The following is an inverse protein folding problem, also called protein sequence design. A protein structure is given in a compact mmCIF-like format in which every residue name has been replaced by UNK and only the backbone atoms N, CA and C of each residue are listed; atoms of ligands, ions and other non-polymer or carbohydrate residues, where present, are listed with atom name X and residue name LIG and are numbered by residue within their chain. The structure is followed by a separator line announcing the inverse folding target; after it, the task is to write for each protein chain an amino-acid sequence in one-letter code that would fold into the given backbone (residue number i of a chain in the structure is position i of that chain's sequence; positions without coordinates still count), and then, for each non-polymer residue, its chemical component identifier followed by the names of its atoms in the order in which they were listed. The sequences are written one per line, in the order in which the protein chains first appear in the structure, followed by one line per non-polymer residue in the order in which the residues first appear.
data_IF_002026987321
#
_entry.id   IF_002026987321
#
_cell.length_a   1.000
_cell.length_b   1.000
_cell.length_c   1.000
_cell.angle_alpha   90.00
_cell.angle_beta   90.00
_cell.angle_gamma   90.00
#
_symmetry.space_group_name_H-M   'P 1'
#
loop_
_entity.id
_entity.type
_entity.pdbx_description
1 polymer ?
#
# COMPACT_ATOMS: atom_id res chain seq x y z
N UNK A 1 17.54 0.95 -14.62
CA UNK A 1 17.52 0.31 -13.18
C UNK A 1 17.98 -1.34 -13.11
N UNK A 2 18.85 -2.00 -12.16
CA UNK A 2 18.69 -3.30 -11.88
C UNK A 2 17.64 -3.64 -11.76
N UNK A 3 17.29 -5.05 -12.11
CA UNK A 3 15.67 -5.41 -11.96
C UNK A 3 14.59 -5.17 -12.28
N UNK A 4 14.76 -3.81 -12.82
CA UNK A 4 13.11 -3.39 -13.03
C UNK A 4 12.59 -3.94 -14.47
N UNK A 5 13.51 -4.53 -15.21
CA UNK A 5 12.85 -5.32 -16.28
C UNK A 5 11.50 -6.40 -15.80
N UNK A 6 11.75 -7.42 -14.72
CA UNK A 6 10.52 -7.89 -13.82
C UNK A 6 9.77 -7.14 -13.04
N UNK A 7 8.56 -7.61 -12.79
CA UNK A 7 8.31 -7.05 -11.32
C UNK A 7 8.70 -7.40 -9.64
N UNK A 8 8.47 -6.68 -9.07
CA UNK A 8 9.02 -7.07 -7.86
C UNK A 8 8.21 -7.91 -7.36
N UNK A 9 6.80 -8.49 -7.22
CA UNK A 9 6.50 -9.22 -6.72
C UNK A 9 6.49 -10.60 -6.97
N UNK A 10 6.34 -10.39 -8.50
CA UNK A 10 6.28 -11.57 -9.51
C UNK A 10 7.26 -11.46 -10.98
N UNK A 11 7.19 -12.49 -11.78
CA UNK A 11 8.27 -12.57 -12.86
C UNK A 11 7.78 -12.10 -14.16
N UNK A 12 6.39 -11.46 -13.99
CA UNK A 12 6.10 -10.80 -14.86
C UNK A 12 7.02 -9.65 -15.82
N UNK A 13 7.21 -9.74 -17.29
CA UNK A 13 7.98 -8.50 -17.90
C UNK A 13 7.34 -7.34 -18.15
N UNK A 14 8.15 -5.98 -18.04
CA UNK A 14 7.48 -4.61 -18.41
C UNK A 14 6.71 -3.77 -17.37
N UNK A 15 6.83 -3.83 -16.30
CA UNK A 15 5.92 -3.65 -15.49
C UNK A 15 5.63 -2.14 -15.46
N UNK A 16 4.36 -1.35 -15.47
CA UNK A 16 3.92 -0.77 -15.66
C UNK A 16 3.38 0.42 -14.75
N UNK A 17 3.64 -0.24 -13.36
CA UNK A 17 3.11 0.21 -12.20
C UNK A 17 4.27 0.50 -11.14
N UNK A 18 4.27 1.31 -10.44
CA UNK A 18 5.47 1.80 -9.16
C UNK A 18 4.93 1.94 -7.52
N UNK A 19 5.99 1.32 -6.81
CA UNK A 19 5.42 2.31 -5.34
C UNK A 19 6.52 3.20 -5.35
N UNK A 20 6.29 4.33 -5.41
CA UNK A 20 6.78 5.54 -5.14
C UNK A 20 7.91 5.07 -3.36
N UNK A 21 7.28 4.84 -2.66
CA UNK A 21 7.64 4.31 -1.44
C UNK A 21 8.85 3.48 -1.15
N UNK A 22 9.15 2.96 -2.74
CA UNK A 22 10.20 1.74 -2.45
C UNK A 22 10.79 1.61 -3.69
N UNK A 23 10.29 2.84 -4.25
CA UNK A 23 11.31 2.63 -5.72
C UNK A 23 11.04 1.83 -6.40
N UNK A 24 10.21 0.98 -6.45
CA UNK A 24 10.05 -0.53 -6.71
C UNK A 24 9.11 -0.64 -8.53
N UNK A 25 8.96 -1.39 -9.31
CA UNK A 25 7.89 -1.23 -10.36
C UNK A 25 7.40 -2.79 -10.24
N UNK A 26 6.28 -2.92 -10.48
CA UNK A 26 5.34 -4.22 -10.74
C UNK A 26 4.23 -4.13 -11.74
N UNK A 27 3.69 -5.52 -11.80
CA UNK A 27 2.63 -5.19 -12.84
C UNK A 27 1.72 -4.65 -12.09
N UNK A 28 -0.01 -5.15 -12.93
CA UNK A 28 -1.25 -4.47 -13.02
C UNK A 28 -1.94 -5.26 -11.85
N UNK A 29 -1.73 -6.21 -11.59
CA UNK A 29 -2.11 -7.22 -10.47
C UNK A 29 -1.60 -6.76 -9.40
N UNK A 30 -0.08 -6.97 -9.29
CA UNK A 30 0.33 -6.22 -7.92
C UNK A 30 0.30 -5.01 -7.61
N UNK A 31 -0.26 -4.40 -8.41
CA UNK A 31 -0.63 -3.00 -8.30
C UNK A 31 -2.13 -2.72 -7.35
N UNK A 32 -3.21 -3.89 -7.70
CA UNK A 32 -3.90 -4.02 -6.65
C UNK A 32 -3.50 -4.32 -5.07
N UNK A 33 -2.28 -5.37 -4.91
CA UNK A 33 -1.99 -6.02 -3.73
C UNK A 33 -1.87 -4.54 -2.61
N UNK A 34 -0.58 -4.17 -4.18
CA UNK A 34 -0.06 -2.96 -3.02
C UNK A 34 -0.84 -1.78 -2.35
N UNK A 35 -2.36 -1.29 -4.09
CA UNK A 35 -3.27 -0.56 -3.06
C UNK A 35 -4.15 -0.70 -1.60
N UNK A 36 -4.21 -2.43 -2.13
CA UNK A 36 -4.62 -2.99 -0.47
C UNK A 36 -4.14 -2.98 0.79
N UNK A 37 -3.00 -2.29 0.94
CA UNK A 37 -1.91 -1.82 2.01
C UNK A 37 -2.39 -0.47 2.50
N UNK A 38 -2.46 0.33 1.34
CA UNK A 38 -2.66 1.83 1.78
C UNK A 38 -1.35 2.36 1.63
N UNK A 39 -1.68 3.96 1.28
CA UNK A 39 -1.01 4.69 0.67
C UNK A 39 0.29 4.91 1.91
N UNK A 40 0.37 5.03 3.55
CA UNK A 40 1.12 4.84 4.16
C UNK A 40 2.11 3.95 4.38
N UNK A 41 1.75 3.07 3.78
CA UNK A 41 2.72 1.75 3.01
C UNK A 41 3.32 1.54 1.91
N UNK A 42 2.52 1.82 1.61
CA UNK A 42 2.92 1.40 -0.44
C UNK A 42 2.09 2.83 -1.27
N UNK A 43 2.87 3.91 -1.50
CA UNK A 43 1.80 4.87 -2.55
C UNK A 43 2.41 4.52 -4.04
N UNK A 44 1.48 4.11 -4.66
CA UNK A 44 1.55 3.38 -6.06
C UNK A 44 1.05 4.73 -7.11
N UNK A 45 1.78 4.27 -8.10
CA UNK A 45 1.23 5.40 -9.33
C UNK A 45 1.31 4.39 -10.47
N UNK A 46 0.96 4.62 -11.63
CA UNK A 46 0.83 4.34 -12.91
C UNK A 46 2.18 4.82 -13.37
N UNK A 47 3.27 4.24 -14.04
CA UNK A 47 4.62 5.16 -14.99
C UNK A 47 4.19 5.93 -16.30
N UNK A 48 2.69 5.59 -16.83
CA UNK A 48 2.35 6.18 -18.10
C UNK A 48 0.59 7.22 -17.76
N UNK A 49 0.34 6.38 -16.73
CA UNK A 49 -1.08 7.64 -16.48
C UNK A 49 -0.71 8.58 -15.04
N UNK A 50 -0.24 8.37 -14.73
CA UNK A 50 -0.15 9.57 -13.60
C UNK A 50 0.79 10.54 -13.73
N UNK A 51 0.67 11.42 -13.14
CA UNK A 51 1.84 12.93 -13.21
C UNK A 51 2.66 12.90 -12.21
N UNK A 52 4.01 12.79 -12.09
CA UNK A 52 5.32 12.73 -11.47
C UNK A 52 5.70 13.97 -11.17
N UNK A 53 5.77 14.25 -9.68
CA UNK A 53 6.47 15.37 -9.01
C UNK A 53 8.56 14.55 -9.44
N UNK A 54 9.40 15.77 -9.68
CA UNK A 54 10.62 15.94 -9.76
C UNK A 54 11.12 15.08 -8.31
N UNK A 55 10.72 15.59 -7.09
CA UNK A 55 10.75 14.25 -5.73
C UNK A 55 10.77 12.68 -5.72
N UNK A 56 9.60 12.64 -6.90
CA UNK A 56 9.52 11.17 -6.62
C UNK A 56 10.16 10.00 -7.99
N UNK A 57 10.41 11.21 -9.35
CA UNK A 57 11.47 10.94 -10.34
C UNK A 57 12.65 10.32 -9.29
N UNK A 58 13.17 11.11 -8.74
CA UNK A 58 14.56 10.96 -7.39
C UNK A 58 14.65 9.42 -7.12
N UNK A 59 13.26 9.78 -6.06
CA UNK A 59 13.31 8.25 -5.17
C UNK A 59 13.30 7.08 -6.28
N UNK A 60 12.64 6.85 -7.33
CA UNK A 60 12.61 6.26 -8.50
C UNK A 60 13.93 5.77 -8.56
N UNK A 61 14.67 6.80 -8.89
CA UNK A 61 16.09 6.89 -9.92
C UNK A 61 17.24 6.19 -8.44
N UNK A 62 16.56 6.53 -7.57
CA UNK A 62 17.88 6.48 -6.02
C UNK A 62 17.75 4.72 -5.49
N UNK A 63 16.22 4.18 -6.16
CA UNK A 63 15.94 2.74 -5.59
C UNK A 63 16.27 1.47 -6.83
N UNK A 64 14.92 0.78 -7.01
CA UNK A 64 15.57 -0.30 -8.01
C UNK A 64 15.16 -1.09 -7.13
N UNK A 65 14.13 -2.60 -8.22
CA UNK A 65 13.83 -3.60 -7.21
C UNK A 65 14.66 -4.75 -6.79
N UNK A 66 15.70 -4.57 -7.36
CA UNK A 66 17.23 -5.45 -7.14
C UNK A 66 17.61 -5.25 -5.27
N UNK A 67 18.09 -3.42 -5.73
CA UNK A 67 18.06 -2.87 -4.38
C UNK A 67 17.50 -3.00 -2.99
N UNK A 68 16.22 -2.72 -3.60
CA UNK A 68 14.70 -3.14 -2.13
C UNK A 68 14.75 -4.32 -1.53
N UNK A 69 15.11 -5.79 -2.55
CA UNK A 69 14.69 -6.86 -2.36
C UNK A 69 16.38 -7.10 -2.02
N UNK A 70 17.51 -6.82 -2.28
CA UNK A 70 18.43 -7.29 -1.65
C UNK A 70 18.31 -6.85 -0.48
N UNK A 71 18.27 -5.66 -0.05
CA UNK A 71 17.92 -4.98 1.48
C UNK A 71 17.23 -5.77 2.32
N UNK A 72 16.02 -5.90 1.83
CA UNK A 72 14.81 -6.59 2.65
C UNK A 72 15.28 -8.40 2.86
N UNK A 73 15.71 -8.87 1.88
CA UNK A 73 16.26 -10.16 2.19
C UNK A 73 17.63 -10.15 3.22
N UNK A 74 18.90 -9.35 3.36
CA UNK A 74 19.82 -8.76 4.20
C UNK A 74 19.15 -8.73 5.36
N UNK A 75 18.08 -7.85 5.65
CA UNK A 75 16.76 -8.06 7.17
C UNK A 75 16.41 -9.12 7.54
N UNK A 76 16.15 -10.34 6.40
CA UNK A 76 15.67 -11.17 6.54
C UNK A 76 14.22 -11.69 6.22
N UNK A 77 13.63 -10.74 5.34
CA UNK A 77 12.39 -10.80 4.87
C UNK A 77 12.61 -11.43 3.73
N UNK A 78 12.01 -12.52 3.57
CA UNK A 78 11.62 -13.54 2.88
C UNK A 78 11.00 -12.82 1.47
N UNK A 79 11.71 -13.44 0.30
CA UNK A 79 11.15 -12.92 -1.15
C UNK A 79 10.59 -14.33 -1.88
N UNK A 80 9.63 -15.04 -1.51
CA UNK A 80 9.41 -16.45 -2.12
C UNK A 80 8.41 -15.75 -3.30
N UNK A 81 9.48 -15.54 -4.53
CA UNK A 81 8.92 -15.27 -6.08
C UNK A 81 9.03 -16.77 -6.65
N UNK A 82 9.05 -17.77 -6.05
CA UNK A 82 8.95 -19.00 -6.87
C UNK A 82 7.54 -19.26 -7.50
N UNK A 83 6.13 -18.74 -6.67
CA UNK A 83 4.81 -18.37 -7.64
C UNK A 83 5.44 -17.22 -8.56
N UNK A 84 4.35 -17.57 -9.79
CA UNK A 84 4.45 -16.47 -10.63
C UNK A 84 3.39 -15.59 -10.23
N UNK A 85 2.47 -15.77 -8.86
CA UNK A 85 2.09 -14.41 -7.96
C UNK A 85 2.27 -14.74 -6.36
N UNK A 86 2.22 -13.71 -5.68
CA UNK A 86 2.67 -13.68 -4.36
C UNK A 86 1.29 -12.90 -4.06
N UNK A 87 0.51 -13.58 -2.67
CA UNK A 87 -0.26 -13.11 -2.37
C UNK A 87 -0.70 -12.08 -1.63
N UNK A 88 -1.83 -11.42 -1.23
CA UNK A 88 -1.84 -10.02 -0.57
C UNK A 88 -0.99 -9.89 0.73
N UNK A 89 -1.28 -11.42 1.73
CA UNK A 89 -0.93 -11.40 2.74
C UNK A 89 0.90 -11.44 2.61
N UNK A 90 1.42 -12.18 1.69
CA UNK A 90 3.19 -11.99 0.94
C UNK A 90 3.50 -10.67 0.84
N UNK A 91 2.82 -9.77 0.02
CA UNK A 91 3.15 -8.68 -0.41
C UNK A 91 2.87 -7.59 1.11
N UNK A 92 2.13 -7.87 1.83
CA UNK A 92 1.65 -7.14 3.08
C UNK A 92 2.76 -7.49 4.26
N UNK A 93 3.44 -8.97 4.71
CA UNK A 93 4.40 -9.27 5.28
C UNK A 93 5.50 -8.83 4.94
N UNK A 94 6.22 -8.57 3.58
CA UNK A 94 6.87 -7.87 2.98
C UNK A 94 7.43 -6.46 3.24
N UNK A 95 5.87 -5.40 3.07
CA UNK A 95 6.07 -4.13 3.16
C UNK A 95 5.78 -3.90 4.14
N UNK A 96 5.02 -4.37 5.35
CA UNK A 96 4.42 -3.48 6.89
C UNK A 96 5.08 -4.11 7.56
N UNK A 97 6.73 -3.97 7.57
CA UNK A 97 7.47 -4.37 8.93
C UNK A 97 8.45 -3.33 8.92
N UNK A 98 9.25 -3.21 10.12
CA UNK A 98 10.56 -2.18 10.32
C UNK A 98 11.62 -2.22 9.19
N UNK A 99 11.76 -3.27 8.96
CA UNK A 99 12.73 -3.40 7.90
C UNK A 99 12.32 -2.36 6.13
N UNK A 100 11.24 -2.58 5.81
CA UNK A 100 10.55 -2.17 5.18
C UNK A 100 10.31 -0.42 5.59
N UNK A 101 10.45 -0.43 6.94
CA UNK A 101 10.36 1.17 7.01
C UNK A 101 11.41 2.26 7.59
N UNK A 102 12.53 1.43 7.70
CA UNK A 102 13.84 1.68 7.81
C UNK A 102 14.16 1.91 6.07
N UNK A 103 13.88 0.89 5.06
CA UNK A 103 14.31 1.05 3.87
C UNK A 103 14.03 2.13 2.95
N UNK A 104 12.55 2.64 3.58
CA UNK A 104 11.61 3.76 2.91
C UNK A 104 12.38 5.21 3.01
N UNK A 105 13.16 5.17 4.59
CA UNK A 105 13.75 6.44 5.29
C UNK A 105 14.80 6.63 4.24
N UNK A 106 15.95 5.50 4.24
CA UNK A 106 17.04 5.22 3.57
C UNK A 106 17.36 5.98 2.30
N UNK A 107 16.02 5.46 1.73
CA UNK A 107 15.89 5.52 0.33
C UNK A 107 15.32 6.83 -0.01
N UNK A 108 14.90 7.50 1.05
CA UNK A 108 14.47 9.26 0.53
C UNK A 108 15.42 9.51 0.94
N UNK A 109 16.56 9.39 1.87
CA UNK A 109 17.74 10.24 2.31
C UNK A 109 18.43 10.16 1.25
N UNK A 110 19.34 9.11 0.70
CA UNK A 110 19.49 8.74 -0.84
C UNK A 110 18.88 9.60 -2.30
N UNK A 111 17.86 9.60 -2.11
CA UNK A 111 17.07 10.66 -3.15
C UNK A 111 17.55 11.73 -3.04
N UNK A 112 17.45 12.27 -2.08
CA UNK A 112 17.98 13.91 -1.64
C UNK A 112 19.50 14.32 -1.45
N UNK A 113 20.25 13.20 -2.23
CA UNK A 113 21.68 13.26 -2.13
C UNK A 113 22.44 13.27 -0.56
N UNK A 114 21.75 13.01 0.84
CA UNK A 114 22.00 12.65 1.85
C UNK A 114 23.51 11.77 2.25
N UNK A 115 24.24 12.14 2.81
CA UNK A 115 25.20 10.72 3.36
C UNK A 115 24.44 9.64 3.80
N UNK A 116 24.57 8.11 3.26
CA UNK A 116 24.26 7.02 4.28
C UNK A 116 24.28 6.34 5.66
N UNK A 117 24.80 7.24 6.01
CA UNK A 117 24.87 7.22 7.93
C UNK A 117 24.00 7.91 8.52
N UNK A 118 22.45 7.22 8.09
CA UNK A 118 21.60 7.97 9.51
C UNK A 118 21.28 6.70 9.95
N UNK A 119 22.11 6.76 11.54
CA UNK A 119 21.95 6.09 12.37
C UNK A 119 20.43 6.20 12.89
N UNK A 120 19.44 4.63 12.37
CA UNK A 120 18.14 4.99 12.88
C UNK A 120 17.97 4.68 14.35
N UNK A 121 18.18 5.01 14.90
CA UNK A 121 18.06 5.11 16.29
C UNK A 121 17.49 6.64 17.19
N UNK A 122 17.05 7.45 16.58
CA UNK A 122 16.73 8.80 17.20
C UNK A 122 15.44 9.87 16.20
N UNK A 123 15.01 9.30 15.24
CA UNK A 123 13.78 9.48 15.26
C UNK A 123 12.31 8.64 15.50
N UNK A 124 12.39 8.58 16.26
CA UNK A 124 11.16 7.72 16.89
C UNK A 124 10.68 8.85 18.16
N UNK A 125 11.94 9.65 18.49
CA UNK A 125 11.40 10.79 19.77
C UNK A 125 10.86 11.84 19.54
N UNK A 126 10.97 12.35 18.10
CA UNK A 126 10.47 13.76 18.36
C UNK A 126 9.40 14.36 18.60
N UNK A 127 8.17 13.51 17.26
CA UNK A 127 7.04 13.71 17.06
C UNK A 127 5.96 13.65 18.00
N UNK A 128 6.06 13.18 18.88
CA UNK A 128 4.82 12.94 20.34
C UNK A 128 5.02 14.20 21.20
N UNK A 129 5.83 14.94 21.56
CA UNK A 129 5.88 16.06 22.69
C UNK A 129 5.89 17.40 22.24
N UNK A 130 5.27 17.83 21.06
CA UNK A 130 5.33 19.59 20.64
C UNK A 130 3.74 19.45 20.65
N UNK A 131 2.77 18.82 21.03
CA UNK A 131 1.06 19.03 21.41
C UNK A 131 0.79 18.95 22.47
N UNK A 132 1.76 19.07 23.52
CA UNK A 132 1.43 19.25 24.99
C UNK A 132 1.52 20.41 25.67
N UNK A 133 2.48 21.39 24.67
CA UNK A 133 2.88 22.88 24.91
C UNK A 133 1.85 23.85 24.74
N UNK A 134 0.93 24.00 24.49
CA UNK A 134 -0.59 25.19 24.24
C UNK A 134 -1.76 24.94 25.17
N UNK A 135 -1.32 24.49 26.22
CA UNK A 135 -2.42 24.92 27.61
C UNK A 135 -1.71 25.76 28.41
N UNK A 136 -2.18 26.77 29.31
CA UNK A 136 -2.05 27.28 30.24
C UNK A 136 -0.18 27.55 30.92
N UNK A 137 0.14 28.65 30.93
CA UNK A 137 0.24 30.11 31.76
C UNK A 137 0.25 30.32 33.13
N UNK A 138 0.44 31.06 33.42
CA UNK A 138 0.66 31.62 35.18
C UNK A 138 1.83 30.94 36.47
N UNK A 139 2.85 31.98 36.81
CA UNK A 139 3.78 31.50 37.57
C UNK A 139 2.79 31.05 39.15
N UNK A 140 3.85 30.12 39.56
CA UNK A 140 3.90 30.38 40.96
C UNK A 140 5.18 29.04 41.41
N UNK A 141 5.77 29.53 42.73
CA UNK A 141 6.55 28.80 43.32
C UNK A 141 6.52 27.66 44.41
N UNK A 142 7.14 26.78 44.47
CA UNK A 142 7.75 26.03 45.58
C UNK A 142 7.96 24.58 45.89
N UNK A 143 9.03 24.05 46.24
CA UNK A 143 9.55 22.85 47.11
C UNK A 143 8.45 21.64 46.72
N UNK A 144 9.73 20.21 46.57
CA UNK A 144 10.72 19.83 47.08
C UNK A 144 9.86 18.43 47.70
N UNK A 145 10.25 17.22 47.38
CA UNK A 145 10.23 16.30 48.48
C UNK A 145 8.57 15.76 48.50
N UNK A 146 8.04 14.46 48.56
CA UNK A 146 8.81 13.27 48.44
C UNK A 146 8.29 12.03 48.25
N UNK A 147 8.78 10.89 47.99
CA UNK A 147 8.63 9.76 47.68
C UNK A 147 7.41 8.65 48.34
N UNK A 148 6.95 8.36 48.47
CA UNK A 148 7.06 6.65 48.40
C UNK A 148 5.46 5.90 48.05
N UNK A 149 5.85 4.87 46.88
CA UNK A 149 5.37 3.58 47.37
C UNK A 149 3.96 3.08 47.22
N UNK A 150 3.57 2.50 46.09
CA UNK A 150 3.42 1.09 46.08
C UNK A 150 2.51 0.37 44.82
N UNK A 151 3.28 -0.93 44.44
CA UNK A 151 3.52 -1.84 43.20
C UNK A 151 2.24 -2.31 42.98
N UNK A 152 1.45 -2.38 42.00
CA UNK A 152 0.34 -3.75 41.46
C UNK A 152 0.29 -3.58 39.96
N UNK A 153 0.42 -3.83 38.22
CA UNK A 153 0.07 -5.48 38.16
C UNK A 153 -1.26 -5.76 37.93
N UNK A 154 -1.72 -5.72 36.82
CA UNK A 154 -1.72 -6.51 35.70
C UNK A 154 -2.59 -6.43 34.81
N UNK A 155 -2.92 -6.49 33.37
CA UNK A 155 -3.86 -7.59 32.28
C UNK A 155 -4.81 -7.02 32.45
N UNK A 156 -5.28 -6.96 30.90
CA UNK A 156 -6.11 -7.75 29.77
C UNK A 156 -6.88 -7.04 28.86
N UNK A 157 -6.42 -7.11 27.79
CA UNK A 157 -7.42 -8.10 26.47
C UNK A 157 -8.47 -7.20 26.62
N UNK A 158 -9.24 -5.92 25.21
CA UNK A 158 -10.18 -5.47 24.98
C UNK A 158 -10.53 -5.66 23.94
N UNK A 159 -11.04 -6.61 23.59
CA UNK A 159 -11.98 -6.90 21.98
C UNK A 159 -12.78 -5.76 21.57
N UNK A 160 -12.44 -4.95 20.75
CA UNK A 160 -12.99 -3.67 20.03
C UNK A 160 -14.47 -4.41 19.71
N UNK A 161 -15.15 -4.38 20.43
CA UNK A 161 -16.40 -4.34 20.04
C UNK A 161 -17.47 -2.76 19.37
N UNK A 162 -17.50 -3.23 17.99
CA UNK A 162 -18.33 -2.08 17.08
C UNK A 162 -19.35 -1.49 17.95
N UNK A 163 -19.44 -0.46 18.06
CA UNK A 163 -21.11 0.44 18.30
C UNK A 163 -22.66 0.22 17.29
N UNK A 164 -23.60 -0.21 17.80
CA UNK A 164 -24.51 0.16 17.13
C UNK A 164 -24.52 0.44 15.99
N UNK A 165 -24.18 2.08 15.99
CA UNK A 165 -24.24 2.75 14.94
C UNK A 165 -23.37 2.43 13.65
N UNK A 166 -22.19 2.01 14.45
CA UNK A 166 -21.10 1.67 13.60
C UNK A 166 -21.12 0.29 12.84
N UNK A 167 -22.26 -0.66 13.12
CA UNK A 167 -22.28 -1.46 12.74
C UNK A 167 -23.78 -1.40 11.49
N UNK A 168 -24.41 -0.95 12.10
CA UNK A 168 -25.54 -0.41 10.96
C UNK A 168 -24.81 0.61 9.66
N UNK A 169 -24.12 1.22 10.20
CA UNK A 169 -23.20 1.83 8.76
C UNK A 169 -22.62 1.12 7.84
N UNK A 170 -21.81 -0.10 8.11
CA UNK A 170 -21.14 -1.34 7.59
C UNK A 170 -21.96 -2.19 6.36
N UNK A 171 -23.34 -2.03 7.26
CA UNK A 171 -24.09 -3.16 6.82
C UNK A 171 -24.46 -1.94 5.75
N UNK A 172 -25.18 -0.56 5.58
CA UNK A 172 -25.87 -0.12 4.99
C UNK A 172 -24.56 0.03 3.52
N UNK A 173 -23.24 0.27 3.84
CA UNK A 173 -22.36 0.34 3.21
C UNK A 173 -22.05 -0.93 2.12
N UNK A 174 -21.81 -2.25 2.79
CA UNK A 174 -22.31 -2.92 1.93
C UNK A 174 -23.18 -3.58 1.22
N UNK A 175 -24.28 -2.92 1.44
CA UNK A 175 -25.72 -3.12 0.76
C UNK A 175 -25.37 -2.60 -0.93
N UNK A 176 -25.13 -1.10 -0.43
CA UNK A 176 -24.91 -0.44 -1.47
C UNK A 176 -24.00 -0.66 -2.71
N UNK A 177 -22.44 -1.29 -2.05
CA UNK A 177 -21.85 -1.98 -2.77
C UNK A 177 -22.25 -3.37 -3.36
N UNK A 178 -22.92 -4.25 -2.94
CA UNK A 178 -23.44 -5.09 -2.98
C UNK A 178 -24.78 -5.26 -4.75
N UNK A 179 -25.44 -4.02 -4.20
CA UNK A 179 -26.43 -3.67 -5.01
C UNK A 179 -25.76 -2.90 -6.48
N UNK A 180 -24.46 -1.96 -6.31
CA UNK A 180 -24.14 -1.38 -7.62
C UNK A 180 -23.34 -2.84 -8.23
N UNK A 181 -23.01 -3.46 -7.40
CA UNK A 181 -22.29 -5.05 -8.56
C UNK A 181 -23.52 -5.48 -9.28
N UNK A 182 -24.11 -5.79 -9.06
CA UNK A 182 -25.63 -6.48 -9.14
C UNK A 182 -25.80 -5.71 -10.54
N UNK A 183 -26.04 -4.06 -10.48
CA UNK A 183 -26.59 -3.61 -11.20
C UNK A 183 -25.34 -3.26 -12.42
N UNK A 184 -24.32 -3.19 -12.46
CA UNK A 184 -23.11 -3.40 -13.14
C UNK A 184 -23.02 -4.73 -13.83
N UNK A 185 -23.46 -5.74 -13.48
CA UNK A 185 -23.53 -7.23 -13.43
C UNK A 185 -25.16 -7.43 -14.90
N UNK A 186 -25.68 -6.65 -14.41
CA UNK A 186 -26.79 -6.71 -15.27
C UNK A 186 -26.76 -5.64 -17.10
N UNK A 187 -26.05 -4.80 -17.29
CA UNK A 187 -25.67 -4.22 -18.13
C UNK A 187 -24.85 -5.12 -18.90
N UNK A 188 -23.50 -5.70 -18.20
CA UNK A 188 -22.80 -6.33 -18.92
C UNK A 188 -23.43 -7.77 -19.62
N UNK A 189 -24.36 -8.27 -18.87
CA UNK A 189 -25.16 -9.57 -19.26
C UNK A 189 -26.01 -8.92 -20.71
N UNK A 190 -26.72 -7.37 -20.47
CA UNK A 190 -27.67 -6.81 -22.00
C UNK A 190 -26.85 -6.81 -22.70
N UNK A 191 -25.31 -6.11 -22.86
CA UNK A 191 -24.20 -5.98 -23.86
C UNK A 191 -23.78 -7.14 -24.45
N UNK A 192 -23.75 -8.51 -23.72
CA UNK A 192 -23.23 -9.87 -24.10
C UNK A 192 -24.57 -10.12 -25.30
N UNK A 193 -25.72 -9.77 -24.76
CA UNK A 193 -26.40 -10.62 -25.99
C UNK A 193 -26.64 -10.01 -26.78
N UNK A 194 -26.64 -8.31 -27.23
CA UNK A 194 -26.87 -8.02 -28.35
C UNK A 194 -25.23 -8.40 -29.46
N UNK A 195 -24.30 -8.27 -28.51
CA UNK A 195 -23.25 -8.98 -29.32
C UNK A 195 -23.53 -10.04 -30.09
N UNK A 196 -24.16 -11.17 -29.79
CA UNK A 196 -24.75 -12.52 -29.82
C UNK A 196 -25.41 -12.69 -30.95
N UNK A 197 -26.59 -11.53 -30.76
CA UNK A 197 -27.39 -11.65 -31.78
C UNK A 197 -26.91 -10.92 -33.18
N UNK A 198 -26.16 -9.45 -32.81
CA UNK A 198 -25.35 -9.24 -33.75
C UNK A 198 -24.39 -10.40 -34.80
N UNK A 199 -24.03 -10.89 -34.28
CA UNK A 199 -23.32 -12.17 -34.74
C UNK A 199 -24.15 -12.87 -35.39
N UNK A 200 -25.31 -13.66 -34.61
CA UNK A 200 -25.91 -14.66 -35.75
C UNK A 200 -26.73 -13.90 -36.46
N UNK A 201 -26.81 -12.70 -37.23
CA UNK A 201 -27.33 -12.06 -37.83
C UNK A 201 -26.36 -12.10 -39.18
N UNK A 202 -25.09 -11.51 -39.12
CA UNK A 202 -24.43 -11.02 -39.51
C UNK A 202 -23.78 -12.63 -40.42
N UNK A 203 -24.22 -13.93 -39.74
CA UNK A 203 -23.92 -15.37 -39.97
C UNK A 203 -24.89 -15.93 -41.17
N UNK A 204 -26.18 -15.36 -40.55
CA UNK A 204 -27.09 -15.49 -41.58
C UNK A 204 -27.62 -14.83 -42.91
N UNK A 205 -27.11 -13.44 -43.07
CA UNK A 205 -26.88 -12.77 -44.50
C UNK A 205 -25.46 -13.76 -45.28
N UNK A 206 -24.52 -13.95 -44.65
CA UNK A 206 -23.40 -15.02 -45.49
C UNK A 206 -23.93 -15.89 -45.89
N UNK A 207 -25.20 -16.36 -45.33
CA UNK A 207 -25.28 -17.87 -46.22
C UNK A 207 -26.61 -17.68 -47.21
N UNK A 208 -26.98 -16.48 -47.23
CA UNK A 208 -27.59 -15.92 -48.44
C UNK A 208 -26.70 -15.16 -49.42
N UNK A 209 -26.20 -14.96 -49.45
CA UNK A 209 -24.99 -14.24 -50.43
C UNK A 209 -24.59 -15.43 -51.59
N UNK A 210 -24.33 -16.75 -51.07
CA UNK A 210 -23.32 -17.65 -51.76
C UNK A 210 -24.85 -18.48 -52.74
N UNK A 211 -25.90 -18.05 -52.63
CA UNK A 211 -26.89 -18.63 -53.96
C UNK A 211 -26.55 -17.71 -55.20
#
# INVERSE_FOLDING_TARGET
LPGNKTGAECNQSNPQWASVSFGTVFCLECSGKHRGLGTHISFVRSIAMDNWTPEQLQIMKAGGNQQCMDYLKSKGVAFNVSSNSSSREDVRARYDNEAAADYKVQLKAKANGQPNDIDVHTTSSTGRQQQRQRRGRYSSSNKRKQKQDLFQGASANEKLSLTPAQEAHQITTSLLRTKHLMEQNLDRTQETSSALESDAQALKQAREGQS
#
